data_IF_821533050144
#
_entry.id   IF_821533050144
#
_cell.length_a   1.000
_cell.length_b   1.000
_cell.length_c   1.000
_cell.angle_alpha   90.00
_cell.angle_beta   90.00
_cell.angle_gamma   90.00
#
_symmetry.space_group_name_H-M   'P 1'
#
loop_
_entity.id
_entity.type
_entity.pdbx_description
1 polymer ?
#
# COMPACT_ATOMS: atom_id res chain seq x y z
N UNK A 1 18.98 -23.75 -13.96
CA UNK A 1 18.44 -23.05 -13.56
C UNK A 1 18.87 -22.67 -12.23
N UNK A 2 19.62 -21.83 -11.39
CA UNK A 2 19.86 -21.24 -10.21
C UNK A 2 18.13 -20.37 -9.66
N UNK A 3 17.72 -21.26 -9.21
CA UNK A 3 16.24 -20.29 -8.74
C UNK A 3 16.90 -19.68 -7.64
N UNK A 4 15.94 -18.59 -8.20
CA UNK A 4 16.00 -17.17 -7.67
C UNK A 4 15.20 -16.95 -6.39
N UNK A 5 15.62 -16.31 -5.25
CA UNK A 5 14.48 -16.19 -4.36
C UNK A 5 14.80 -14.80 -3.72
N UNK A 6 13.37 -14.22 -3.15
CA UNK A 6 13.60 -13.11 -2.52
C UNK A 6 12.40 -13.31 -0.85
N UNK A 7 13.09 -12.54 0.29
CA UNK A 7 12.68 -12.46 1.00
C UNK A 7 12.28 -10.97 1.79
N UNK A 8 10.87 -11.14 1.86
CA UNK A 8 10.04 -10.31 2.39
C UNK A 8 9.42 -10.53 3.95
N UNK A 9 9.98 -9.79 4.94
CA UNK A 9 9.27 -9.81 6.10
C UNK A 9 8.97 -11.19 6.51
N UNK A 10 10.21 -12.05 6.78
CA UNK A 10 10.18 -13.07 6.88
C UNK A 10 8.93 -14.52 5.71
N UNK A 11 9.02 -13.60 4.66
CA UNK A 11 8.25 -14.57 3.76
C UNK A 11 8.70 -14.82 2.51
N UNK A 12 9.03 -16.05 2.23
CA UNK A 12 10.05 -16.25 0.78
C UNK A 12 8.85 -16.31 -0.59
N UNK A 13 9.53 -15.40 -1.48
CA UNK A 13 8.93 -15.43 -2.73
C UNK A 13 10.02 -15.96 -4.06
N UNK A 14 9.60 -17.26 -4.46
CA UNK A 14 10.51 -18.06 -5.39
C UNK A 14 9.63 -18.82 -6.13
N UNK A 15 10.24 -19.87 -7.14
CA UNK A 15 9.17 -21.01 -7.81
C UNK A 15 8.68 -21.76 -6.97
N UNK A 16 8.81 -22.36 -5.70
CA UNK A 16 8.48 -23.44 -4.73
C UNK A 16 7.85 -22.98 -3.70
N UNK A 17 7.33 -21.47 -3.43
CA UNK A 17 6.38 -20.97 -2.51
C UNK A 17 4.93 -20.35 -3.32
N UNK A 18 4.38 -20.61 -2.44
CA UNK A 18 2.61 -19.89 -2.69
C UNK A 18 2.91 -18.45 -2.99
N UNK A 19 1.87 -18.03 -4.03
CA UNK A 19 1.92 -17.02 -4.87
C UNK A 19 1.86 -15.93 -3.98
N UNK A 20 2.92 -14.94 -3.85
CA UNK A 20 2.59 -14.09 -3.11
C UNK A 20 1.47 -12.58 -3.42
N UNK A 21 0.59 -12.67 -2.76
CA UNK A 21 -0.68 -11.66 -3.13
C UNK A 21 -0.69 -10.12 -2.41
N UNK A 22 -0.73 -9.05 -3.48
CA UNK A 22 -0.36 -7.50 -2.78
C UNK A 22 -1.92 -7.15 -3.80
N UNK A 23 -2.63 -6.51 -2.38
CA UNK A 23 -4.11 -5.82 -2.64
C UNK A 23 -2.86 -4.36 -2.90
N UNK A 24 -3.05 -3.97 -4.28
CA UNK A 24 -2.83 -2.42 -4.41
C UNK A 24 -4.25 -1.85 -3.92
N UNK A 25 -3.67 -1.01 -3.02
CA UNK A 25 -5.13 0.05 -2.67
C UNK A 25 -5.11 1.46 -3.18
N UNK A 26 -3.48 1.66 -4.10
CA UNK A 26 -3.31 2.91 -4.74
C UNK A 26 -3.91 3.81 -3.90
N UNK A 27 -4.48 5.08 -4.14
CA UNK A 27 -5.02 5.84 -3.64
C UNK A 27 -6.82 5.60 -3.76
N UNK A 28 -7.11 4.54 -3.42
CA UNK A 28 -8.70 4.22 -3.08
C UNK A 28 -8.93 4.97 -1.97
N UNK A 29 -8.18 5.19 -0.75
CA UNK A 29 -8.73 5.62 0.51
C UNK A 29 -9.15 7.27 0.49
N UNK A 30 -9.28 7.70 -0.74
CA UNK A 30 -9.77 8.99 -1.03
C UNK A 30 -9.56 10.53 0.06
N UNK A 31 -8.30 10.29 0.26
CA UNK A 31 -7.78 10.71 1.29
C UNK A 31 -8.40 11.04 3.05
N UNK A 32 -9.26 9.67 2.64
CA UNK A 32 -9.78 9.50 4.46
C UNK A 32 -9.06 7.98 5.17
N UNK A 33 -8.30 8.45 6.31
CA UNK A 33 -7.74 7.75 7.04
C UNK A 33 -8.30 6.30 7.40
N UNK A 34 -10.15 6.54 8.01
CA UNK A 34 -10.44 5.58 8.38
C UNK A 34 -10.95 4.97 7.30
N UNK A 35 -11.27 5.51 6.12
CA UNK A 35 -11.07 4.34 4.77
C UNK A 35 -9.91 3.43 4.21
N UNK A 36 -8.73 4.28 4.67
CA UNK A 36 -7.82 3.47 4.63
C UNK A 36 -7.60 2.16 5.97
N UNK A 37 -8.16 2.56 6.69
CA UNK A 37 -7.56 1.10 7.67
C UNK A 37 -9.05 0.03 7.02
N UNK A 38 -9.91 0.88 6.36
CA UNK A 38 -11.09 -0.32 6.16
C UNK A 38 -10.75 -1.02 4.68
N UNK A 39 -9.77 -0.31 4.30
CA UNK A 39 -9.51 -0.94 2.86
C UNK A 39 -7.98 -2.20 3.17
N UNK A 40 -6.81 -1.86 4.64
CA UNK A 40 -6.65 -2.91 5.19
C UNK A 40 -7.54 -3.77 5.96
N UNK A 41 -8.42 -4.02 6.75
CA UNK A 41 -9.49 -5.23 6.72
C UNK A 41 -9.69 -6.02 6.09
N UNK A 42 -10.47 -5.19 4.60
CA UNK A 42 -10.86 -5.67 3.68
C UNK A 42 -9.90 -6.99 2.81
N UNK A 43 -8.35 -6.42 2.77
CA UNK A 43 -7.80 -6.68 2.42
C UNK A 43 -6.53 -8.41 3.25
N UNK A 44 -6.96 -8.05 4.35
CA UNK A 44 -6.85 -8.56 5.76
C UNK A 44 -7.50 -9.76 5.60
N UNK A 45 -8.74 -9.64 5.46
CA UNK A 45 -9.86 -10.41 5.70
C UNK A 45 -10.00 -11.81 4.35
N UNK A 46 -9.37 -11.30 3.26
CA UNK A 46 -9.49 -11.70 1.68
C UNK A 46 -8.05 -12.73 1.76
N UNK A 47 -7.45 -12.93 2.89
CA UNK A 47 -5.99 -13.42 2.84
C UNK A 47 -5.05 -13.13 1.86
N UNK A 48 -4.73 -11.80 1.64
CA UNK A 48 -4.22 -10.80 0.95
C UNK A 48 -2.54 -11.07 2.20
N UNK A 49 -1.48 -11.55 1.27
CA UNK A 49 -0.33 -10.99 2.02
C UNK A 49 0.32 -9.60 2.27
N UNK A 50 0.21 -8.50 1.58
CA UNK A 50 0.67 -7.40 1.70
C UNK A 50 -0.82 -6.36 1.01
N UNK A 51 -1.20 -5.22 1.69
CA UNK A 51 -1.60 -3.99 0.93
C UNK A 51 -0.28 -2.89 0.82
N UNK A 52 -0.65 -2.06 -0.32
CA UNK A 52 0.38 -1.64 -0.98
C UNK A 52 -0.40 -0.14 -1.33
N UNK A 53 -0.27 1.07 -0.62
CA UNK A 53 -0.24 2.57 -1.09
C UNK A 53 0.45 2.92 -1.84
N UNK A 54 0.19 4.01 -2.67
CA UNK A 54 0.76 4.99 -3.17
C UNK A 54 1.29 6.25 -2.74
N UNK A 55 2.57 7.16 -2.39
CA UNK A 55 2.75 8.01 -1.42
C UNK A 55 3.70 8.87 -3.05
N UNK A 56 2.29 9.80 -3.06
CA UNK A 56 2.58 11.26 -4.12
C UNK A 56 2.02 12.63 -3.46
N UNK A 57 2.26 13.52 -3.75
CA UNK A 57 1.89 14.79 -3.49
C UNK A 57 1.42 15.21 -5.02
N UNK A 58 0.23 16.26 -5.26
CA UNK A 58 0.25 16.90 -5.97
C UNK A 58 1.27 17.42 -6.88
N UNK A 59 2.21 17.91 -6.21
CA UNK A 59 3.45 18.28 -6.78
C UNK A 59 4.46 17.76 -7.88
N UNK A 60 4.07 16.53 -7.31
CA UNK A 60 5.36 14.99 -7.74
C UNK A 60 4.93 15.00 -9.35
N UNK A 61 3.42 14.61 -9.32
CA UNK A 61 2.60 13.94 -10.51
C UNK A 61 2.14 15.30 -11.23
N UNK A 62 2.41 16.28 -11.33
CA UNK A 62 1.77 17.50 -12.14
C UNK A 62 1.85 18.77 -12.29
N UNK A 63 2.42 19.54 -12.82
CA UNK A 63 2.57 20.84 -12.81
C UNK A 63 1.00 21.75 -13.34
N UNK A 64 -0.12 20.86 -13.66
CA UNK A 64 -0.67 21.55 -13.81
C UNK A 64 -1.75 22.11 -12.59
N UNK A 65 -2.39 23.21 -12.46
CA UNK A 65 -3.18 23.94 -11.13
C UNK A 65 -4.61 22.79 -11.14
N UNK A 66 -5.13 22.78 -12.09
CA UNK A 66 -6.40 22.08 -11.74
C UNK A 66 -6.08 20.70 -11.51
N UNK A 67 -5.15 20.26 -12.23
CA UNK A 67 -4.96 18.70 -11.79
C UNK A 67 -4.50 18.70 -10.24
N UNK A 68 -3.73 19.68 -9.71
CA UNK A 68 -3.01 19.32 -8.70
C UNK A 68 -4.48 19.56 -7.43
N UNK A 69 -5.53 20.29 -7.87
CA UNK A 69 -6.62 20.41 -7.18
C UNK A 69 -7.19 19.27 -7.20
N UNK A 70 -6.87 18.37 -7.65
CA UNK A 70 -7.90 17.39 -7.92
C UNK A 70 -7.48 16.26 -7.16
N UNK A 71 -5.71 15.61 -7.36
CA UNK A 71 -4.77 15.05 -6.76
C UNK A 71 -4.71 15.43 -5.36
N UNK A 72 -4.29 16.02 -4.45
CA UNK A 72 -4.76 16.86 -3.43
C UNK A 72 -5.61 15.82 -2.64
N UNK A 73 -7.32 15.17 -3.12
CA UNK A 73 -8.02 14.35 -2.47
C UNK A 73 -7.80 13.22 -2.02
N UNK A 74 -6.82 12.80 -3.19
CA UNK A 74 -6.75 11.38 -3.05
C UNK A 74 -5.08 11.34 -2.58
N UNK A 75 -4.26 11.89 -1.87
CA UNK A 75 -3.17 12.73 -1.59
C UNK A 75 -3.09 11.64 -0.11
N UNK A 76 -1.95 10.82 -0.62
CA UNK A 76 -1.60 9.90 0.69
C UNK A 76 -0.74 10.84 2.12
N UNK A 77 -1.29 11.07 3.16
CA UNK A 77 -0.41 11.84 4.23
C UNK A 77 0.69 11.18 4.93
N UNK A 78 1.40 12.11 4.79
CA UNK A 78 3.07 10.83 5.32
C UNK A 78 2.81 10.68 6.65
N UNK A 79 1.98 11.58 7.51
CA UNK A 79 1.82 11.26 9.26
C UNK A 79 0.87 9.70 8.89
N UNK A 80 0.20 9.38 8.14
CA UNK A 80 -0.12 8.27 8.54
C UNK A 80 0.49 6.69 7.94
N UNK A 81 1.93 6.81 7.79
CA UNK A 81 2.74 6.00 7.77
C UNK A 81 2.76 5.07 8.97
N UNK A 82 3.27 5.46 9.84
CA UNK A 82 3.39 4.78 11.55
C UNK A 82 1.87 4.33 11.99
N UNK A 83 0.86 5.12 11.72
CA UNK A 83 -0.59 4.49 12.47
C UNK A 83 -1.07 3.52 11.35
N UNK A 84 -0.98 3.14 10.10
CA UNK A 84 -0.77 2.27 8.73
C UNK A 84 -0.35 1.28 8.96
N UNK A 85 0.48 1.62 9.12
CA UNK A 85 2.10 -0.10 9.46
C UNK A 85 1.65 -0.54 10.75
N UNK A 86 1.54 0.23 11.10
CA UNK A 86 0.90 -0.42 12.90
C UNK A 86 -0.28 -1.24 13.01
N UNK A 87 -1.27 -0.43 12.36
CA UNK A 87 -2.50 -1.13 12.05
C UNK A 87 -2.35 -2.58 11.25
N UNK A 88 -1.73 -2.42 10.32
CA UNK A 88 -1.67 -3.78 8.97
C UNK A 88 -0.59 -4.85 9.97
N UNK A 89 -0.22 -4.34 11.22
CA UNK A 89 0.72 -5.47 11.71
C UNK A 89 -0.27 -6.08 12.70
N UNK A 90 -1.06 -5.12 13.22
CA UNK A 90 -2.18 -5.92 14.23
C UNK A 90 -3.18 -6.99 13.51
N UNK A 91 -3.51 -6.58 12.23
CA UNK A 91 -3.98 -7.51 11.04
C UNK A 91 -3.50 -8.57 10.76
N UNK A 92 -2.17 -8.96 10.47
CA UNK A 92 -1.51 -9.57 10.24
C UNK A 92 -0.69 -9.54 8.58
N UNK A 93 -1.20 -8.63 7.96
CA UNK A 93 -0.77 -8.46 6.54
C UNK A 93 0.05 -6.89 6.66
N UNK A 94 0.82 -7.69 5.28
CA UNK A 94 2.39 -6.46 5.26
C UNK A 94 2.10 -5.04 5.24
N UNK A 95 2.61 -3.94 4.95
CA UNK A 95 2.61 -3.03 4.45
C UNK A 95 3.45 -2.43 3.52
N UNK A 96 3.10 -2.19 2.49
CA UNK A 96 4.29 -1.74 1.33
C UNK A 96 3.37 -0.13 0.78
N UNK A 97 4.51 0.16 -0.02
CA UNK A 97 4.33 1.56 -0.29
C UNK A 97 5.05 1.55 -1.70
N UNK A 98 4.39 2.63 -2.75
CA UNK A 98 5.39 3.40 -3.72
C UNK A 98 5.53 4.33 -3.59
N UNK A 99 6.67 5.02 -3.39
CA UNK A 99 6.85 6.62 -3.33
C UNK A 99 6.89 6.92 -5.14
N UNK A 100 6.43 8.13 -4.92
CA UNK A 100 6.75 8.73 -6.37
C UNK A 100 7.72 10.25 -6.47
#
# INVERSE_FOLDING_TARGET
MEMKELRIDGRIIGEENPTFIIAEAGSNHNGDLKLAKKLIDAASDAGADAIKFQLFTDEELSSNKKTKTILKKFEFKRNWIGDLSTYCKKKNILFLATPF
#
